data_IF_129852716537
#
_entry.id   IF_129852716537
#
_cell.length_a   1.000
_cell.length_b   1.000
_cell.length_c   1.000
_cell.angle_alpha   90.00
_cell.angle_beta   90.00
_cell.angle_gamma   90.00
#
_symmetry.space_group_name_H-M   'P 1'
#
loop_
_entity.id
_entity.type
_entity.pdbx_description
1 polymer ?
#
# COMPACT_ATOMS: atom_id res chain seq x y z
N UNK A 1 9.67 -18.21 -5.71
CA UNK A 1 8.37 -18.12 -6.04
C UNK A 1 7.96 -16.70 -5.22
N UNK A 2 7.71 -15.64 -6.10
CA UNK A 2 7.38 -14.71 -5.38
C UNK A 2 5.82 -14.82 -5.01
N UNK A 3 5.61 -13.88 -3.88
CA UNK A 3 4.40 -14.44 -3.22
C UNK A 3 3.43 -13.66 -4.02
N UNK A 4 2.37 -14.47 -3.83
CA UNK A 4 0.98 -13.55 -4.95
C UNK A 4 1.19 -12.32 -4.30
N UNK A 5 0.37 -11.44 -5.27
CA UNK A 5 0.09 -9.83 -4.83
C UNK A 5 -0.63 -9.64 -4.09
N UNK A 6 -0.58 -8.76 -2.90
CA UNK A 6 -1.54 -8.80 -1.87
C UNK A 6 -2.65 -8.82 -1.80
N UNK A 7 -3.44 -9.78 -2.07
CA UNK A 7 -4.55 -9.81 -2.12
C UNK A 7 -5.49 -9.39 -0.60
N UNK A 8 -6.76 -8.64 -0.74
CA UNK A 8 -7.40 -8.91 0.15
C UNK A 8 -7.91 -9.99 1.32
N UNK A 9 -7.16 -10.29 2.24
CA UNK A 9 -7.73 -11.58 2.85
C UNK A 9 -9.35 -11.47 2.99
N UNK A 10 -10.23 -13.03 3.27
CA UNK A 10 -11.26 -13.19 3.05
C UNK A 10 -12.06 -12.52 4.26
N UNK A 11 -12.85 -11.64 4.17
CA UNK A 11 -13.36 -10.72 5.51
C UNK A 11 -15.05 -11.02 5.98
N UNK A 12 -15.79 -11.56 6.52
CA UNK A 12 -16.79 -11.14 6.67
C UNK A 12 -17.54 -9.71 6.44
N UNK A 13 -16.65 -8.67 7.16
CA UNK A 13 -17.18 -7.47 6.62
C UNK A 13 -17.03 -6.72 5.42
N UNK A 14 -16.00 -7.36 4.54
CA UNK A 14 -15.57 -6.69 3.19
C UNK A 14 -17.29 -6.24 2.45
N UNK A 15 -18.50 -6.51 2.86
CA UNK A 15 -19.50 -5.72 2.15
C UNK A 15 -19.65 -4.28 2.69
N UNK A 16 -18.69 -3.82 3.71
CA UNK A 16 -18.40 -2.56 4.16
C UNK A 16 -18.08 -1.74 3.35
N UNK A 17 -17.31 -2.16 2.50
CA UNK A 17 -16.39 -1.37 1.47
C UNK A 17 -17.05 -0.87 0.53
N UNK A 18 -18.07 -1.39 0.07
CA UNK A 18 -19.08 -1.16 -1.11
C UNK A 18 -20.52 -0.38 -0.78
N UNK A 19 -20.44 -0.05 0.39
CA UNK A 19 -21.49 0.37 1.43
C UNK A 19 -21.26 1.76 1.80
N UNK A 20 -20.08 1.87 2.10
CA UNK A 20 -19.21 3.04 2.87
C UNK A 20 -18.41 3.77 2.02
N UNK A 21 -17.93 3.15 1.02
CA UNK A 21 -16.89 3.89 -0.15
C UNK A 21 -17.57 4.24 -1.31
N UNK A 22 -18.28 5.53 -1.69
CA UNK A 22 -18.70 5.55 -2.90
C UNK A 22 -17.66 5.28 -4.27
N UNK A 23 -18.46 5.09 -5.01
CA UNK A 23 -18.19 4.36 -6.29
C UNK A 23 -16.74 5.20 -7.35
N UNK A 24 -17.17 6.68 -6.76
CA UNK A 24 -16.28 7.73 -7.82
C UNK A 24 -15.41 8.38 -6.57
N UNK A 25 -15.06 7.44 -5.63
CA UNK A 25 -13.87 7.95 -4.38
C UNK A 25 -12.46 7.62 -5.11
N UNK A 26 -11.99 8.18 -4.76
CA UNK A 26 -10.65 8.86 -6.06
C UNK A 26 -9.32 7.63 -5.07
N UNK A 27 -9.44 6.96 -3.74
CA UNK A 27 -8.53 6.26 -3.72
C UNK A 27 -9.37 4.77 -3.96
N UNK A 28 -10.33 4.64 -3.92
CA UNK A 28 -10.84 3.23 -4.95
C UNK A 28 -10.96 3.03 -6.12
N UNK A 29 -10.74 4.45 -6.97
CA UNK A 29 -10.90 4.54 -8.56
C UNK A 29 -9.37 4.09 -8.95
N UNK A 30 -8.36 4.97 -7.33
CA UNK A 30 -6.99 4.54 -8.53
C UNK A 30 -6.37 3.04 -8.01
N UNK A 31 -7.36 2.55 -6.80
CA UNK A 31 -7.10 0.99 -6.46
C UNK A 31 -7.15 -0.09 -7.70
N UNK A 32 -8.38 0.68 -8.48
CA UNK A 32 -9.00 -0.73 -9.18
C UNK A 32 -8.32 -0.13 -10.75
N UNK A 33 -7.97 1.19 -11.08
CA UNK A 33 -7.57 1.37 -12.38
C UNK A 33 -6.01 0.98 -12.62
N UNK A 34 -4.89 1.07 -11.32
CA UNK A 34 -3.56 1.51 -11.61
C UNK A 34 -2.91 -0.36 -10.95
N UNK A 35 -2.35 -0.86 -12.24
CA UNK A 35 -1.88 -1.94 -11.98
C UNK A 35 -0.37 -2.14 -10.78
N UNK A 36 -0.48 -2.92 -9.70
CA UNK A 36 0.63 -1.85 -8.43
C UNK A 36 1.50 -3.26 -8.71
N UNK A 37 1.13 -4.39 -9.51
CA UNK A 37 2.33 -5.37 -9.71
C UNK A 37 3.62 -4.99 -10.27
N UNK A 38 4.65 -3.96 -10.99
CA UNK A 38 5.12 -3.16 -11.57
C UNK A 38 6.36 -3.36 -10.24
N UNK A 39 5.64 -2.70 -8.68
CA UNK A 39 6.52 -2.62 -7.76
C UNK A 39 7.35 -3.91 -6.92
N UNK A 40 6.83 -5.27 -7.91
CA UNK A 40 7.23 -5.97 -7.37
C UNK A 40 8.71 -6.72 -7.80
N UNK A 41 8.39 -6.27 -9.46
CA UNK A 41 9.91 -6.66 -10.05
C UNK A 41 10.85 -5.27 -10.16
N UNK A 42 10.29 -4.26 -9.37
CA UNK A 42 10.96 -2.93 -8.99
C UNK A 42 12.12 -3.20 -8.11
N UNK A 43 11.66 -3.94 -6.53
CA UNK A 43 12.13 -4.06 -5.69
C UNK A 43 12.48 -5.42 -5.50
N UNK A 44 12.31 -6.47 -6.45
CA UNK A 44 13.48 -7.63 -6.05
C UNK A 44 14.55 -7.95 -6.17
N UNK A 45 15.42 -6.79 -6.55
CA UNK A 45 16.81 -6.57 -6.09
C UNK A 45 16.91 -6.17 -4.65
N UNK A 46 15.97 -5.57 -4.15
CA UNK A 46 16.37 -5.04 -2.38
C UNK A 46 15.45 -6.09 -1.40
N UNK A 47 14.47 -6.99 -1.67
CA UNK A 47 13.71 -7.30 -0.89
C UNK A 47 13.83 -9.02 -0.79
N UNK A 48 14.80 -9.46 0.04
CA UNK A 48 14.97 -10.93 -0.25
C UNK A 48 14.02 -11.75 0.38
N UNK A 49 12.97 -12.44 -0.31
CA UNK A 49 11.62 -13.57 -0.11
C UNK A 49 12.62 -14.32 0.72
N UNK A 50 13.67 -15.06 1.51
CA UNK A 50 13.89 -15.85 2.07
C UNK A 50 14.33 -15.51 3.70
N UNK A 51 14.41 -14.17 4.06
CA UNK A 51 14.93 -13.65 5.53
C UNK A 51 13.48 -13.25 6.24
N UNK A 52 13.49 -14.73 7.17
CA UNK A 52 12.19 -14.39 8.88
C UNK A 52 11.34 -13.49 8.33
N UNK A 53 10.83 -13.54 9.74
CA UNK A 53 9.31 -12.96 10.08
C UNK A 53 8.23 -12.12 9.34
N UNK A 54 6.89 -12.74 8.67
CA UNK A 54 6.70 -11.93 7.67
C UNK A 54 6.51 -10.81 7.45
N UNK A 55 8.03 -10.08 6.84
CA UNK A 55 7.73 -8.77 6.22
C UNK A 55 6.38 -8.51 5.66
N UNK A 56 5.88 -6.89 5.59
CA UNK A 56 4.81 -6.45 4.89
C UNK A 56 5.09 -6.60 3.06
N UNK A 57 4.22 -6.85 2.94
CA UNK A 57 4.46 -6.75 1.48
C UNK A 57 5.33 -5.56 0.95
N UNK A 58 5.78 -5.45 -0.28
CA UNK A 58 7.01 -4.44 -1.06
C UNK A 58 5.43 -3.33 -1.00
N UNK A 59 4.56 -4.01 -2.32
CA UNK A 59 3.27 -3.16 -2.92
C UNK A 59 2.38 -2.47 -1.49
N UNK A 60 2.37 -3.44 -0.91
CA UNK A 60 1.78 -2.76 0.46
C UNK A 60 2.12 -1.37 0.99
N UNK A 61 3.65 -1.66 1.32
CA UNK A 61 4.65 -0.25 2.03
C UNK A 61 4.72 0.99 1.22
N UNK A 62 5.10 0.28 -0.65
CA UNK A 62 4.45 1.37 -1.55
C UNK A 62 3.21 2.14 -1.29
N UNK A 63 2.54 1.41 -1.51
CA UNK A 63 0.57 2.28 -0.88
C UNK A 63 0.54 2.90 -0.27
N UNK A 64 1.30 2.83 0.92
CA UNK A 64 1.27 3.53 1.84
C UNK A 64 2.10 5.09 2.27
N UNK A 65 3.26 4.43 1.47
CA UNK A 65 4.14 5.98 0.90
C UNK A 65 3.32 6.82 -0.10
N UNK A 66 2.47 6.23 -1.18
CA UNK A 66 1.52 6.61 -2.18
C UNK A 66 0.56 7.42 -1.31
N UNK A 67 -0.24 7.26 -0.32
CA UNK A 67 -0.89 7.59 1.00
C UNK A 67 -0.45 8.84 1.38
N UNK A 68 0.67 8.40 1.91
CA UNK A 68 1.56 9.54 2.60
C UNK A 68 1.93 10.77 1.97
N UNK A 69 2.01 10.51 0.38
CA UNK A 69 2.74 11.81 -0.64
C UNK A 69 1.41 12.11 -0.54
N UNK A 70 0.31 11.69 -1.07
CA UNK A 70 -0.98 12.37 -1.87
C UNK A 70 -1.64 12.97 -0.67
N UNK A 71 -1.83 12.30 0.53
CA UNK A 71 -2.24 13.00 1.92
C UNK A 71 -1.54 14.15 2.63
N UNK A 72 -0.25 14.36 1.95
CA UNK A 72 0.91 15.10 2.77
C UNK A 72 0.71 14.77 4.23
N UNK A 73 0.86 13.47 4.93
CA UNK A 73 0.66 13.16 5.98
C UNK A 73 2.17 12.92 6.87
N UNK A 74 2.23 12.85 8.24
CA UNK A 74 3.21 12.19 8.87
C UNK A 74 3.29 10.61 8.76
N UNK A 75 4.03 9.72 8.76
CA UNK A 75 4.02 8.23 9.14
C UNK A 75 2.86 8.15 10.31
N UNK A 76 2.92 8.47 11.25
CA UNK A 76 1.83 8.33 12.40
C UNK A 76 0.45 8.89 12.27
N UNK A 77 0.31 9.98 11.57
CA UNK A 77 -0.94 10.40 11.13
C UNK A 77 -1.33 9.57 10.03
N UNK A 78 -0.45 9.39 9.01
CA UNK A 78 -1.16 8.42 8.23
C UNK A 78 -1.27 7.08 8.58
N UNK A 79 -0.91 6.17 9.75
CA UNK A 79 -0.63 4.86 10.02
C UNK A 79 -2.37 5.40 11.15
N UNK A 80 -2.16 6.47 11.78
CA UNK A 80 -3.39 6.45 12.09
C UNK A 80 -4.83 6.55 11.79
N UNK A 81 -4.45 7.03 10.79
CA UNK A 81 -5.66 7.86 9.78
C UNK A 81 -6.27 6.10 9.04
N UNK A 82 -5.55 5.04 8.73
CA UNK A 82 -5.50 3.83 8.38
C UNK A 82 -6.20 3.17 8.95
N UNK A 83 -6.18 3.28 10.28
CA UNK A 83 -6.78 2.48 11.13
C UNK A 83 -8.22 2.34 11.13
N UNK A 84 -8.99 4.00 10.77
CA UNK A 84 -10.11 4.12 11.03
C UNK A 84 -11.05 4.40 9.86
N UNK A 85 -10.02 5.04 8.73
CA UNK A 85 -10.69 5.37 7.21
C UNK A 85 -10.20 4.45 5.92
N UNK A 86 -11.92 3.59 6.12
CA UNK A 86 -12.07 2.46 5.21
C UNK A 86 -11.40 2.33 3.54
N UNK A 87 -11.12 3.85 3.19
CA UNK A 87 -11.15 4.02 2.13
C UNK A 87 -9.26 3.90 1.78
N UNK A 88 -9.12 4.23 2.92
CA UNK A 88 -7.11 3.71 3.18
C UNK A 88 -7.07 2.24 3.22
N UNK A 89 -8.05 2.00 3.92
CA UNK A 89 -7.43 -0.21 4.62
C UNK A 89 -7.95 -0.55 3.02
N UNK A 90 -9.39 -0.10 2.09
CA UNK A 90 -9.64 -0.48 0.92
C UNK A 90 -7.99 -0.52 0.12
N UNK A 91 -7.73 0.97 0.18
CA UNK A 91 -6.50 0.91 -0.90
C UNK A 91 -5.03 0.30 -0.38
N UNK A 92 -5.39 -0.32 0.97
CA UNK A 92 -4.34 -0.90 1.37
C UNK A 92 -3.96 -2.49 0.63
N UNK A 93 -5.42 -3.15 0.28
CA UNK A 93 -5.51 -4.47 0.33
C UNK A 93 -5.29 -4.85 1.71
N UNK A 94 -6.33 -4.44 3.09
CA UNK A 94 -6.43 -4.66 4.51
C UNK A 94 -8.04 -4.97 4.54
N UNK A 95 -8.24 -6.00 5.07
CA UNK A 95 -9.60 -5.92 5.47
C UNK A 95 -10.00 -5.15 6.39
N UNK A 96 -11.63 -4.80 6.32
CA UNK A 96 -11.80 -4.02 7.97
C UNK A 96 -11.54 -4.02 9.12
N UNK A 97 -11.34 -5.12 9.09
CA UNK A 97 -11.12 -5.41 10.57
C UNK A 97 -9.57 -5.65 11.28
N UNK A 98 -8.73 -5.81 9.98
CA UNK A 98 -6.91 -6.16 9.57
C UNK A 98 -6.37 -5.07 10.60
N UNK A 99 -5.13 -4.80 11.20
CA UNK A 99 -4.69 -3.99 11.82
C UNK A 99 -3.72 -3.48 11.08
N UNK A 100 -3.26 -1.94 10.89
CA UNK A 100 -2.19 -1.25 10.01
C UNK A 100 -0.92 -1.62 10.29
N UNK A 101 0.01 -1.44 9.33
CA UNK A 101 1.66 -1.27 10.09
C UNK A 101 2.31 -0.13 11.40
N UNK A 102 2.94 -0.64 11.82
CA UNK A 102 3.69 0.56 12.84
C UNK A 102 4.13 1.26 11.75
N UNK A 103 4.72 2.82 12.54
CA UNK A 103 4.81 3.48 11.78
C UNK A 103 6.30 3.44 11.46
N UNK A 104 7.05 3.14 11.80
CA UNK A 104 8.46 2.35 12.09
C UNK A 104 8.99 1.88 11.20
N UNK A 105 7.90 0.96 10.73
CA UNK A 105 8.15 -0.15 9.56
C UNK A 105 8.54 1.10 8.25
N UNK A 106 7.78 2.22 7.93
CA UNK A 106 8.41 2.66 6.81
C UNK A 106 9.14 3.75 6.90
N UNK A 107 9.42 4.32 7.80
CA UNK A 107 10.97 4.91 8.39
C UNK A 107 11.86 3.72 7.48
N UNK A 108 12.00 2.48 8.13
CA UNK A 108 12.56 1.47 7.47
C UNK A 108 12.56 1.56 6.69
N UNK A 109 11.57 1.24 5.36
CA UNK A 109 11.67 0.98 4.37
C UNK A 109 11.62 1.64 3.87
N UNK A 110 11.76 3.25 3.80
CA UNK A 110 12.58 4.37 3.02
C UNK A 110 13.82 4.33 3.37
N UNK A 111 14.32 4.21 4.08
CA UNK A 111 15.81 4.15 4.37
C UNK A 111 16.69 3.04 3.75
N UNK A 112 16.04 1.86 3.54
CA UNK A 112 16.60 0.40 3.29
C UNK A 112 16.50 -0.08 1.43
N UNK A 113 15.41 1.03 0.63
CA UNK A 113 14.39 0.86 -0.24
C UNK A 113 14.31 1.46 -1.63
N UNK A 114 13.90 2.75 -0.81
CA UNK A 114 12.98 3.67 -1.76
C UNK A 114 13.03 5.16 -1.02
N UNK A 115 13.48 6.45 -1.77
CA UNK A 115 13.26 7.57 -1.29
C UNK A 115 11.85 8.33 -2.15
N UNK A 116 11.33 9.30 -1.33
CA UNK A 116 9.64 9.50 -1.70
C UNK A 116 9.80 10.35 -2.77
N UNK A 117 10.92 10.88 -3.45
CA UNK A 117 11.04 11.80 -4.81
C UNK A 117 11.83 10.16 -5.96
N UNK A 118 11.99 8.84 -5.49
CA UNK A 118 11.97 8.32 -6.47
C UNK A 118 10.83 7.73 -6.76
N UNK A 119 10.17 7.36 -6.15
CA UNK A 119 8.69 7.11 -6.11
C UNK A 119 7.63 7.49 -7.35
N UNK A 120 7.58 9.03 -7.10
CA UNK A 120 6.81 9.59 -8.22
C UNK A 120 7.21 9.35 -9.64
N UNK A 121 8.85 9.44 -9.38
CA UNK A 121 9.30 8.93 -10.94
C UNK A 121 9.37 7.91 -11.04
N UNK A 122 9.55 6.72 -10.30
CA UNK A 122 9.02 5.87 -11.25
C UNK A 122 7.81 5.52 -11.33
N UNK A 123 6.56 6.06 -10.60
CA UNK A 123 5.06 6.10 -11.01
C UNK A 123 4.89 6.25 -12.44
N UNK A 124 5.72 7.60 -12.82
CA UNK A 124 5.12 8.29 -14.21
C UNK A 124 6.08 7.36 -15.31
N UNK A 125 7.21 6.59 -14.77
CA UNK A 125 7.84 6.18 -15.93
C UNK A 125 7.07 4.91 -16.62
N UNK A 126 6.06 4.27 -15.25
CA UNK A 126 5.22 3.24 -15.36
C UNK A 126 4.23 3.41 -16.28
N UNK A 127 3.65 4.56 -16.04
CA UNK A 127 2.21 5.07 -16.91
C UNK A 127 2.26 5.70 -18.08
N UNK A 128 3.25 5.86 -18.36
CA UNK A 128 3.81 6.60 -19.27
C UNK A 128 3.89 5.75 -20.52
N UNK A 129 4.70 4.66 -20.36
CA UNK A 129 4.38 3.61 -21.44
C UNK A 129 3.48 3.25 -21.89
#
# INVERSE_FOLDING_TARGET
MMPDLPNMPPSPYAALYDLLIPADDELRLIHDLVPFDFITELLEDTYCHDNGRMAVHPVRMFKYLFLKAHSNLSDVDLVRRAKTDLAYKYFLDLAPEDDVINPSSLTKFRRQRMDDDELLDKLIGHTVE
#
